data_IF_541115209505
#
_entry.id   IF_541115209505
#
_cell.length_a   1.000
_cell.length_b   1.000
_cell.length_c   1.000
_cell.angle_alpha   90.00
_cell.angle_beta   90.00
_cell.angle_gamma   90.00
#
_symmetry.space_group_name_H-M   'P 1'
#
loop_
_entity.id
_entity.type
_entity.pdbx_description
1 polymer ?
#
# COMPACT_ATOMS: atom_id res chain seq x y z
N UNK A 1 13.99 15.58 -4.78
CA UNK A 1 14.11 15.19 -3.15
C UNK A 1 15.71 15.79 -2.94
N UNK A 2 16.84 15.46 -3.44
CA UNK A 2 18.12 15.22 -3.75
C UNK A 2 19.06 17.18 -3.34
N UNK A 3 18.27 17.87 -3.89
CA UNK A 3 18.67 19.14 -4.16
C UNK A 3 17.82 19.79 -2.54
N UNK A 4 16.49 19.21 -2.14
CA UNK A 4 16.42 20.13 -0.87
C UNK A 4 16.85 19.27 0.11
N UNK A 5 16.91 18.35 0.22
CA UNK A 5 18.20 17.48 1.00
C UNK A 5 19.30 18.07 1.50
N UNK A 6 20.18 18.36 0.32
CA UNK A 6 21.36 19.01 -0.18
C UNK A 6 21.66 20.50 0.52
N UNK A 7 20.19 21.33 0.29
CA UNK A 7 20.36 23.02 0.62
C UNK A 7 19.72 23.57 1.42
N UNK A 8 18.92 22.10 2.19
CA UNK A 8 17.70 23.03 3.46
C UNK A 8 17.40 21.58 4.16
N UNK A 9 18.39 20.79 4.81
CA UNK A 9 17.86 19.29 5.48
C UNK A 9 16.60 19.00 6.47
N UNK A 10 16.90 20.51 6.84
CA UNK A 10 15.51 21.01 8.35
C UNK A 10 14.51 20.72 7.65
N UNK A 11 14.42 20.89 6.42
CA UNK A 11 13.09 21.51 5.21
C UNK A 11 12.51 20.07 4.47
N UNK A 12 13.65 18.80 5.11
CA UNK A 12 13.20 17.34 5.08
C UNK A 12 12.07 17.22 6.35
N UNK A 13 11.08 18.35 6.29
CA UNK A 13 9.75 18.10 7.47
C UNK A 13 9.00 16.88 6.90
N UNK A 14 8.34 16.35 7.96
CA UNK A 14 7.12 14.99 7.68
C UNK A 14 6.21 14.74 6.50
N UNK A 15 6.38 16.35 5.91
CA UNK A 15 5.49 16.93 4.69
C UNK A 15 6.38 16.23 3.30
N UNK A 16 7.64 16.10 3.39
CA UNK A 16 8.47 15.71 2.18
C UNK A 16 8.81 14.22 2.23
N UNK A 17 9.23 13.99 3.49
CA UNK A 17 9.77 12.95 3.68
C UNK A 17 8.91 11.17 2.99
N UNK A 18 7.70 11.58 3.10
CA UNK A 18 6.38 10.84 2.50
C UNK A 18 6.60 10.70 1.43
N UNK A 19 7.19 11.78 0.23
CA UNK A 19 7.69 11.54 -1.00
C UNK A 19 8.53 11.25 -1.42
N UNK A 20 9.72 11.37 -0.22
CA UNK A 20 10.99 10.66 -0.45
C UNK A 20 11.07 9.12 -0.23
N UNK A 21 9.75 8.75 0.49
CA UNK A 21 9.57 7.31 0.95
C UNK A 21 9.35 6.25 -0.43
N UNK A 22 8.39 6.88 -0.71
CA UNK A 22 7.42 7.06 -2.27
C UNK A 22 8.47 6.62 -2.77
N UNK A 23 9.39 7.36 -3.56
CA UNK A 23 10.55 7.51 -4.51
C UNK A 23 11.67 6.75 -4.39
N UNK A 24 11.81 6.58 -2.63
CA UNK A 24 13.18 5.64 -2.94
C UNK A 24 11.97 3.70 -2.87
N UNK A 25 10.94 3.97 -2.60
CA UNK A 25 10.67 2.56 -2.54
C UNK A 25 10.40 2.05 -4.24
N UNK A 26 9.82 3.23 -5.20
CA UNK A 26 10.07 2.95 -6.80
C UNK A 26 11.53 2.83 -7.27
N UNK A 27 12.48 3.33 -6.75
CA UNK A 27 13.87 3.60 -7.46
C UNK A 27 14.34 2.05 -6.83
N UNK A 28 14.32 1.24 -5.49
CA UNK A 28 14.09 0.19 -4.95
C UNK A 28 15.63 0.55 -4.04
N UNK A 29 15.57 1.85 -4.09
CA UNK A 29 16.89 1.64 -2.64
C UNK A 29 16.25 1.60 -1.80
N UNK A 30 16.62 0.61 -1.28
CA UNK A 30 16.79 0.37 0.85
C UNK A 30 16.86 1.21 1.73
N UNK A 31 18.26 1.68 1.21
CA UNK A 31 18.87 2.39 2.43
C UNK A 31 18.50 4.01 2.40
N UNK A 32 17.76 4.49 1.12
CA UNK A 32 17.43 5.93 1.06
C UNK A 32 15.97 5.59 1.48
N UNK A 33 15.38 4.32 1.53
CA UNK A 33 13.76 4.10 1.98
C UNK A 33 13.91 3.98 3.43
N UNK A 34 14.89 3.69 4.33
CA UNK A 34 14.92 3.54 5.72
C UNK A 34 15.78 4.90 6.36
N UNK A 35 16.20 5.72 5.25
CA UNK A 35 16.32 7.28 5.48
C UNK A 35 15.45 8.25 5.77
N UNK A 36 14.60 7.81 4.53
CA UNK A 36 13.36 8.79 4.34
C UNK A 36 12.15 8.24 5.95
N UNK A 37 12.08 6.83 6.03
CA UNK A 37 10.86 6.39 6.88
C UNK A 37 11.56 7.15 8.84
N UNK A 38 13.28 7.29 9.00
CA UNK A 38 13.48 7.82 9.75
C UNK A 38 12.62 9.71 9.78
N UNK A 39 13.02 10.24 8.65
CA UNK A 39 12.93 11.27 8.59
C UNK A 39 11.16 11.58 8.45
N UNK A 40 9.96 10.12 8.55
CA UNK A 40 8.84 10.77 8.40
C UNK A 40 8.24 10.89 9.21
N UNK A 41 8.75 10.41 10.70
CA UNK A 41 7.94 10.78 12.34
C UNK A 41 6.87 9.37 11.97
N UNK A 42 6.10 9.73 12.98
CA UNK A 42 5.35 8.24 13.90
C UNK A 42 4.32 7.87 12.40
N UNK A 43 3.20 8.58 11.82
CA UNK A 43 2.56 8.46 10.56
C UNK A 43 2.84 8.03 9.20
N UNK A 44 2.64 7.02 8.79
CA UNK A 44 3.00 6.88 7.46
C UNK A 44 2.12 6.47 6.05
N UNK A 45 1.81 7.47 5.59
CA UNK A 45 0.81 7.05 4.48
C UNK A 45 1.38 6.58 3.07
N UNK A 46 0.95 5.27 2.77
CA UNK A 46 1.60 4.64 1.11
C UNK A 46 0.61 4.89 0.00
N UNK A 47 -0.44 5.24 -0.10
CA UNK A 47 -1.79 5.69 -1.05
C UNK A 47 -2.72 6.10 0.24
N UNK A 48 -2.73 7.67 0.07
CA UNK A 48 -4.24 8.14 0.82
C UNK A 48 -4.75 7.74 1.86
N UNK A 49 -4.96 8.48 2.76
CA UNK A 49 -6.23 8.25 3.77
C UNK A 49 -6.33 6.91 4.61
N UNK A 50 -5.21 5.75 4.59
CA UNK A 50 -5.42 4.62 5.34
C UNK A 50 -3.97 4.85 5.94
N UNK A 51 -3.62 5.49 7.57
CA UNK A 51 -2.67 5.38 8.19
C UNK A 51 -1.99 4.08 8.97
N UNK A 52 -0.82 3.93 7.89
CA UNK A 52 0.13 2.56 7.92
C UNK A 52 0.99 2.43 9.45
N UNK A 53 1.16 1.90 10.35
CA UNK A 53 2.15 2.04 10.97
C UNK A 53 3.77 1.65 10.94
N UNK A 54 4.42 2.55 11.35
CA UNK A 54 6.21 2.25 11.01
C UNK A 54 6.22 0.78 11.08
N UNK A 55 6.35 0.09 11.42
CA UNK A 55 6.57 -1.28 11.79
C UNK A 55 6.18 -2.06 10.24
N UNK A 56 5.03 -1.31 9.85
CA UNK A 56 4.46 -2.38 8.32
C UNK A 56 5.70 -1.69 7.29
N UNK A 57 5.75 -0.72 7.34
CA UNK A 57 6.78 -0.25 6.29
C UNK A 57 8.28 -0.67 6.70
N UNK A 58 8.95 -0.65 7.52
CA UNK A 58 9.54 -1.69 7.66
C UNK A 58 9.55 -2.68 6.99
N UNK A 59 8.58 -3.39 7.32
CA UNK A 59 8.44 -4.90 6.96
C UNK A 59 8.35 -4.67 4.88
N UNK A 60 7.61 -3.76 4.11
CA UNK A 60 7.73 -3.90 3.36
C UNK A 60 9.20 -3.54 2.58
N UNK A 61 9.71 -2.12 3.13
CA UNK A 61 11.63 -1.82 2.91
C UNK A 61 12.15 -3.28 3.15
N UNK A 62 12.08 -3.95 4.11
CA UNK A 62 12.66 -5.30 4.42
C UNK A 62 12.10 -6.73 3.48
N UNK A 63 11.01 -6.30 2.70
CA UNK A 63 10.69 -7.65 1.82
C UNK A 63 11.38 -6.96 0.54
N UNK A 64 11.56 -5.99 0.33
CA UNK A 64 11.53 -5.10 -1.30
C UNK A 64 13.36 -5.97 -0.95
N UNK A 65 14.05 -5.75 -0.63
CA UNK A 65 15.89 -5.90 -0.15
C UNK A 65 15.67 -7.47 -0.38
N UNK A 66 14.78 -8.04 -0.06
CA UNK A 66 14.82 -9.36 0.28
C UNK A 66 15.27 -10.22 1.63
N UNK A 67 14.91 -9.55 2.64
CA UNK A 67 15.21 -9.83 4.11
C UNK A 67 13.63 -10.21 4.52
N UNK A 68 13.82 -11.72 4.52
CA UNK A 68 12.59 -12.03 4.91
C UNK A 68 12.14 -12.28 6.13
N UNK A 69 13.63 -12.55 7.20
CA UNK A 69 13.87 -12.43 8.66
C UNK A 69 13.34 -10.93 8.91
N UNK A 70 13.63 -10.03 8.70
CA UNK A 70 12.97 -8.92 9.48
C UNK A 70 11.78 -7.98 8.64
N UNK A 71 11.09 -8.71 7.43
CA UNK A 71 9.92 -8.49 6.79
C UNK A 71 8.95 -9.32 8.35
N UNK A 72 9.39 -10.18 8.11
CA UNK A 72 8.23 -11.25 9.02
C UNK A 72 8.36 -10.44 10.40
N UNK A 73 9.62 -10.26 11.07
CA UNK A 73 9.80 -9.72 12.28
C UNK A 73 8.84 -8.31 12.80
N UNK A 74 8.61 -7.33 11.43
CA UNK A 74 8.78 -6.02 11.29
C UNK A 74 6.96 -6.15 11.05
N UNK A 75 6.39 -7.19 10.54
CA UNK A 75 4.78 -7.67 10.28
C UNK A 75 3.88 -7.89 11.12
N UNK A 76 4.90 -8.51 12.08
CA UNK A 76 4.60 -9.19 13.43
C UNK A 76 4.75 -8.49 14.34
N UNK A 77 5.64 -6.92 14.51
CA UNK A 77 5.43 -5.73 15.57
C UNK A 77 4.06 -5.13 15.25
N UNK A 78 4.04 -4.77 13.66
CA UNK A 78 2.88 -4.23 12.94
C UNK A 78 1.75 -4.80 13.50
N UNK A 79 1.37 -6.18 13.17
CA UNK A 79 -0.29 -6.30 13.24
C UNK A 79 -0.18 -6.10 15.07
N UNK A 80 0.51 -6.68 15.95
CA UNK A 80 0.26 -6.25 17.68
C UNK A 80 -0.18 -5.14 17.87
N UNK A 81 0.33 -3.92 17.38
CA UNK A 81 -0.33 -2.48 17.04
C UNK A 81 -1.48 -2.41 16.34
N UNK A 82 -1.52 -2.99 15.19
CA UNK A 82 -3.04 -2.70 14.57
C UNK A 82 -4.20 -3.23 14.88
N UNK A 83 -3.92 -4.93 15.88
CA UNK A 83 -4.97 -5.11 16.33
C UNK A 83 -6.01 -4.34 17.71
N UNK A 84 -5.19 -3.44 18.29
CA UNK A 84 -5.44 -2.41 19.34
C UNK A 84 -6.26 -1.35 18.70
N UNK A 85 -5.83 -0.66 17.39
CA UNK A 85 -6.51 -0.13 16.50
C UNK A 85 -7.96 -0.80 16.03
N UNK A 86 -7.80 -1.87 15.67
CA UNK A 86 -9.28 -2.80 15.13
C UNK A 86 -9.99 -2.88 16.82
N UNK A 87 -9.44 -3.59 17.34
CA UNK A 87 -10.63 -3.72 18.86
C UNK A 87 -11.22 -2.41 19.09
N UNK A 88 -10.37 -1.32 19.26
CA UNK A 88 -11.07 0.34 19.35
C UNK A 88 -12.04 0.64 18.48
N UNK A 89 -11.70 0.30 17.12
CA UNK A 89 -12.96 0.40 16.22
C UNK A 89 -13.44 -0.82 14.91
N UNK A 90 -13.57 -1.43 15.77
CA UNK A 90 -14.13 -3.27 14.84
C UNK A 90 -14.76 -2.65 13.34
N UNK A 91 -15.63 -1.63 13.56
CA UNK A 91 -16.26 -1.09 12.09
C UNK A 91 -15.71 -0.25 11.26
N UNK A 92 -14.33 0.03 11.63
CA UNK A 92 -13.93 1.52 10.83
C UNK A 92 -13.11 0.33 9.38
N UNK A 93 -13.17 0.10 8.31
CA UNK A 93 -13.00 -0.17 7.23
C UNK A 93 -11.51 0.29 7.09
N UNK A 94 -10.82 1.75 7.05
CA UNK A 94 -9.13 1.84 7.03
C UNK A 94 -8.35 1.12 8.01
N UNK A 95 -9.22 1.09 8.95
CA UNK A 95 -7.85 0.11 10.52
C UNK A 95 -8.07 -1.44 9.77
N UNK A 96 -9.52 -2.06 9.72
CA UNK A 96 -9.17 -3.48 8.88
C UNK A 96 -8.09 -3.45 7.81
N UNK A 97 -8.39 -2.79 6.64
CA UNK A 97 -7.51 -2.83 5.82
C UNK A 97 -6.21 -2.77 5.98
N UNK A 98 -5.76 -2.05 7.34
CA UNK A 98 -4.35 -2.12 7.73
C UNK A 98 -3.90 -3.26 7.57
N UNK A 99 -4.93 -4.10 8.49
CA UNK A 99 -4.33 -5.07 9.38
C UNK A 99 -4.61 -6.40 8.17
N UNK A 100 -5.16 -6.23 7.20
CA UNK A 100 -5.49 -7.29 6.26
C UNK A 100 -4.10 -7.28 5.12
N UNK A 101 -3.20 -5.60 4.91
CA UNK A 101 -1.74 -5.52 4.35
C UNK A 101 -0.93 -6.53 5.03
N UNK A 102 -1.24 -6.12 6.55
CA UNK A 102 -0.07 -6.81 7.26
C UNK A 102 0.15 -8.25 7.31
N UNK A 103 -1.42 -9.37 7.34
CA UNK A 103 -1.79 -10.34 7.35
C UNK A 103 -0.86 -10.79 5.85
N UNK A 104 -1.34 -10.33 5.23
CA UNK A 104 -0.76 -10.76 4.09
C UNK A 104 0.41 -10.87 3.69
N UNK A 105 1.44 -9.48 4.15
CA UNK A 105 2.49 -9.66 4.86
C UNK A 105 3.43 -10.98 5.12
N UNK A 106 2.79 -11.22 6.29
CA UNK A 106 2.49 -12.44 6.94
C UNK A 106 2.19 -14.08 6.70
N UNK A 107 1.90 -13.97 5.39
CA UNK A 107 1.31 -15.36 4.71
C UNK A 107 -0.07 -15.41 5.16
N UNK A 108 -0.80 -15.22 5.43
CA UNK A 108 -1.68 -15.19 6.94
C UNK A 108 -3.39 -15.12 5.41
N UNK A 109 -3.26 -16.05 4.81
CA UNK A 109 -4.12 -15.69 3.88
C UNK A 109 -5.63 -15.30 3.81
N UNK A 110 -6.51 -16.41 5.06
CA UNK A 110 -7.26 -16.33 5.35
C UNK A 110 -8.23 -15.07 5.88
N UNK A 111 -7.44 -14.69 7.08
CA UNK A 111 -7.25 -13.71 7.89
C UNK A 111 -7.39 -12.57 6.92
N UNK A 112 -6.32 -11.97 6.03
CA UNK A 112 -6.16 -10.99 5.34
C UNK A 112 -6.80 -10.88 3.80
N UNK A 113 -7.40 -11.67 3.40
CA UNK A 113 -8.63 -11.41 2.50
C UNK A 113 -10.58 -11.36 3.45
N UNK A 114 -10.57 -12.13 4.34
CA UNK A 114 -11.33 -11.66 4.92
C UNK A 114 -11.63 -9.78 5.58
N UNK A 115 -10.21 -9.52 5.77
CA UNK A 115 -10.37 -8.33 6.45
C UNK A 115 -10.33 -6.94 5.82
N UNK A 116 -9.57 -7.52 4.79
CA UNK A 116 -10.11 -6.35 3.27
C UNK A 116 -10.90 -6.27 2.64
N UNK A 117 -11.70 -7.92 2.50
CA UNK A 117 -13.48 -7.75 1.57
C UNK A 117 -14.02 -6.74 2.93
N UNK A 118 -13.88 -7.10 4.25
CA UNK A 118 -15.24 -6.28 5.59
C UNK A 118 -14.60 -4.74 5.23
N UNK A 119 -13.42 -4.09 4.93
CA UNK A 119 -13.27 -2.95 4.74
C UNK A 119 -13.89 -2.86 3.25
N UNK A 120 -13.93 -3.33 2.16
CA UNK A 120 -14.53 -2.77 1.44
C UNK A 120 -16.40 -2.85 1.50
N UNK A 121 -16.64 -3.70 2.36
CA UNK A 121 -18.04 -4.04 2.92
C UNK A 121 -18.43 -2.57 3.59
N UNK A 122 -17.62 -2.03 4.32
CA UNK A 122 -17.84 -0.94 5.23
C UNK A 122 -17.96 0.30 4.93
N UNK A 123 -16.56 0.58 3.43
CA UNK A 123 -16.63 1.66 2.98
C UNK A 123 -17.07 1.67 1.24
N UNK A 124 -18.41 1.63 1.06
CA UNK A 124 -18.48 0.97 -0.08
C UNK A 124 -18.21 2.25 -0.66
N UNK A 125 -17.76 2.07 -2.73
CA UNK A 125 -17.52 2.93 -3.44
C UNK A 125 -18.70 4.00 -3.76
N UNK A 126 -19.62 3.21 -3.93
CA UNK A 126 -21.18 4.66 -3.89
C UNK A 126 -21.90 5.13 -2.89
N UNK A 127 -20.75 4.88 -1.12
CA UNK A 127 -20.78 5.94 -0.30
C UNK A 127 -19.88 6.62 -0.30
N UNK A 128 -18.91 6.51 -0.84
CA UNK A 128 -17.16 7.39 -0.59
C UNK A 128 -16.56 7.06 -1.73
N UNK A 129 -16.75 7.86 -3.20
CA UNK A 129 -16.03 6.82 -4.17
C UNK A 129 -14.71 7.16 -4.37
N UNK A 130 -13.89 8.21 -3.12
CA UNK A 130 -12.77 8.09 -3.38
C UNK A 130 -12.65 7.06 -2.10
N UNK A 131 -12.55 7.11 -1.38
CA UNK A 131 -11.96 6.27 -0.01
C UNK A 131 -12.62 5.12 -0.40
N UNK A 132 -13.84 4.42 -0.74
CA UNK A 132 -14.07 2.91 -1.30
C UNK A 132 -13.05 2.96 -2.39
N UNK A 133 -12.66 3.62 -3.15
CA UNK A 133 -11.67 3.36 -4.19
C UNK A 133 -10.49 2.53 -3.91
N UNK A 134 -9.79 3.59 -2.62
CA UNK A 134 -8.62 3.27 -1.72
C UNK A 134 -9.05 1.60 -1.19
N UNK A 135 -10.06 1.56 -0.01
CA UNK A 135 -10.56 -0.24 -0.11
C UNK A 135 -10.34 -1.43 -1.28
N UNK A 136 -10.56 -1.09 -2.54
CA UNK A 136 -10.87 -2.25 -3.29
C UNK A 136 -9.03 -1.89 -4.11
N UNK A 137 -8.28 -0.97 -4.04
CA UNK A 137 -6.78 -1.01 -4.48
C UNK A 137 -5.98 -1.60 -3.36
N UNK A 138 -6.53 -2.22 -1.98
CA UNK A 138 -5.84 -2.48 -1.11
C UNK A 138 -6.41 -3.94 -0.83
N UNK A 139 -7.77 -4.12 -1.21
CA UNK A 139 -7.60 -5.66 -1.45
C UNK A 139 -7.09 -6.10 -2.51
N UNK A 140 -7.17 -5.41 -3.98
CA UNK A 140 -6.14 -6.25 -4.52
C UNK A 140 -4.75 -6.48 -4.49
N UNK A 141 -3.92 -5.28 -3.43
CA UNK A 141 -2.41 -5.50 -2.90
C UNK A 141 -2.53 -6.60 -2.19
N UNK A 142 -3.68 -7.07 -1.02
CA UNK A 142 -3.61 -7.99 -0.38
C UNK A 142 -3.72 -9.60 -0.82
N UNK A 143 -4.81 -9.29 -2.37
CA UNK A 143 -5.00 -10.58 -2.92
C UNK A 143 -3.69 -10.83 -3.67
N UNK A 144 -3.14 -9.67 -4.28
CA UNK A 144 -1.58 -10.25 -4.97
C UNK A 144 -0.36 -10.59 -4.18
N UNK A 145 -0.37 -10.27 -2.46
CA UNK A 145 0.31 -10.47 -1.73
C UNK A 145 0.55 -11.98 -1.25
N UNK A 146 -1.37 -12.26 -1.16
CA UNK A 146 -1.22 -14.19 -0.90
C UNK A 146 -1.70 -14.60 -1.91
N UNK A 147 -0.90 -13.89 -3.29
CA UNK A 147 -0.82 -15.21 -4.47
C UNK A 147 -2.01 -15.28 -4.88
N UNK A 148 -3.61 -14.95 -4.91
CA UNK A 148 -4.74 -14.93 -5.05
C UNK A 148 -4.58 -14.13 -6.52
N UNK A 149 -4.13 -13.58 -7.74
CA UNK A 149 -3.56 -12.83 -9.01
C UNK A 149 -4.74 -13.00 -9.34
N UNK A 150 -6.05 -13.65 -9.55
CA UNK A 150 -7.07 -13.96 -9.83
C UNK A 150 -8.00 -12.60 -9.54
N UNK A 151 -8.50 -12.52 -7.94
CA UNK A 151 -8.90 -11.42 -7.69
C UNK A 151 -8.02 -10.16 -7.57
N UNK A 152 -6.69 -10.27 -7.57
CA UNK A 152 -5.79 -9.34 -7.62
C UNK A 152 -6.30 -8.14 -8.63
N UNK A 153 -6.49 -8.88 -9.78
CA UNK A 153 -6.21 -8.65 -11.32
C UNK A 153 -8.07 -7.91 -11.25
N UNK A 154 -8.96 -8.64 -10.73
CA UNK A 154 -10.41 -8.43 -10.75
C UNK A 154 -10.40 -6.80 -10.25
N UNK A 155 -10.10 -7.24 -9.09
CA UNK A 155 -9.92 -5.80 -8.03
C UNK A 155 -9.24 -4.98 -9.30
N UNK A 156 -8.21 -4.74 -9.30
CA UNK A 156 -7.70 -3.70 -10.14
C UNK A 156 -8.32 -3.12 -11.37
N UNK A 157 -9.10 -3.71 -12.27
CA UNK A 157 -9.84 -3.84 -13.31
C UNK A 157 -10.96 -2.92 -12.74
N UNK A 158 -11.64 -3.07 -12.06
CA UNK A 158 -12.41 -2.00 -11.21
C UNK A 158 -12.39 -1.08 -10.76
N UNK A 159 -11.17 -0.80 -10.12
CA UNK A 159 -10.50 0.74 -10.04
C UNK A 159 -9.79 1.76 -11.00
N UNK A 160 -9.29 0.86 -11.88
CA UNK A 160 -8.36 1.89 -12.75
C UNK A 160 -9.58 2.49 -13.69
N UNK A 161 -10.70 1.71 -13.72
CA UNK A 161 -11.76 2.49 -14.74
C UNK A 161 -12.52 3.48 -14.23
N UNK A 162 -12.06 3.99 -13.27
CA UNK A 162 -12.64 4.41 -12.04
C UNK A 162 -11.89 5.79 -11.65
N UNK A 163 -12.08 7.48 -11.75
CA UNK A 163 -11.19 8.29 -11.15
C UNK A 163 -10.89 7.76 -9.90
N UNK A 164 -9.65 7.39 -9.71
CA UNK A 164 -8.95 6.94 -8.38
C UNK A 164 -7.68 7.49 -8.33
N UNK A 165 -6.66 7.04 -7.12
CA UNK A 165 -5.73 8.03 -6.95
C UNK A 165 -4.81 6.75 -7.46
N UNK A 166 -4.81 5.67 -8.19
CA UNK A 166 -3.81 5.03 -8.70
C UNK A 166 -3.67 5.47 -9.99
N UNK A 167 -1.99 5.33 -9.87
CA UNK A 167 -1.24 6.13 -11.51
C UNK A 167 -1.23 4.67 -12.47
N UNK A 168 -0.71 5.06 -13.43
CA UNK A 168 0.79 4.30 -14.13
C UNK A 168 1.46 3.74 -13.34
N UNK A 169 2.43 5.04 -12.64
CA UNK A 169 3.42 5.12 -12.07
C UNK A 169 3.60 4.06 -10.89
N UNK A 170 2.59 3.91 -10.13
CA UNK A 170 2.70 3.17 -8.64
C UNK A 170 2.41 1.86 -9.21
N UNK A 171 1.36 1.56 -10.41
CA UNK A 171 1.33 0.14 -10.93
C UNK A 171 2.82 -0.26 -11.41
N UNK A 172 3.65 0.52 -12.14
CA UNK A 172 4.73 0.18 -13.08
C UNK A 172 6.00 0.08 -11.62
N UNK A 173 6.27 0.88 -10.97
CA UNK A 173 7.48 0.97 -10.28
C UNK A 173 7.16 0.64 -8.85
N UNK A 174 6.26 0.43 -7.68
CA UNK A 174 6.46 0.25 -6.82
C UNK A 174 6.47 -1.25 -6.03
N UNK A 175 6.57 -1.45 -4.89
CA UNK A 175 7.43 -2.40 -4.45
C UNK A 175 5.34 -3.87 -4.38
N UNK A 176 4.73 -3.00 -4.23
CA UNK A 176 3.57 -4.14 -3.51
C UNK A 176 2.67 -4.64 -4.72
N UNK A 177 3.10 -4.11 -6.35
CA UNK A 177 2.45 -4.50 -7.18
C UNK A 177 3.94 -6.06 -7.98
N UNK A 178 4.46 -6.42 -7.74
CA UNK A 178 5.62 -6.92 -7.65
C UNK A 178 5.26 -8.50 -7.52
N UNK A 179 4.18 -9.41 -7.12
CA UNK A 179 3.79 -10.39 -7.26
C UNK A 179 3.09 -10.53 -8.52
N UNK A 180 2.56 -9.82 -9.04
CA UNK A 180 1.58 -9.31 -10.37
C UNK A 180 2.49 -9.13 -11.41
N UNK A 181 3.32 -9.18 -11.57
CA UNK A 181 4.59 -8.63 -12.86
C UNK A 181 4.89 -10.28 -13.58
N UNK A 182 4.47 -9.78 -14.67
CA UNK A 182 4.62 -10.86 -15.85
C UNK A 182 3.41 -11.24 -15.97
N UNK A 183 2.42 -11.28 -14.98
CA UNK A 183 0.73 -11.69 -15.17
C UNK A 183 0.64 -10.57 -16.45
N UNK A 184 -0.20 -11.38 -18.05
CA UNK A 184 -0.62 -10.50 -18.93
C UNK A 184 -1.60 -10.26 -18.75
N UNK A 185 -2.28 -10.05 -17.70
CA UNK A 185 -3.54 -9.42 -16.77
C UNK A 185 -3.40 -7.94 -16.55
N UNK A 186 -2.31 -8.09 -15.57
CA UNK A 186 -1.63 -7.12 -14.70
C UNK A 186 -1.53 -6.39 -15.89
N UNK A 187 -0.13 -6.81 -16.71
CA UNK A 187 0.35 -5.77 -17.83
C UNK A 187 -0.48 -4.91 -18.52
N UNK A 188 -1.84 -5.96 -19.10
CA UNK A 188 -3.01 -5.24 -19.65
C UNK A 188 -3.52 -3.89 -18.91
N UNK A 189 -3.58 -3.99 -17.50
CA UNK A 189 -3.84 -3.13 -16.83
C UNK A 189 -2.97 -1.83 -16.37
N UNK A 190 -1.55 -2.61 -16.81
CA UNK A 190 -1.12 -1.43 -16.48
C UNK A 190 -0.99 -0.04 -17.54
N UNK A 191 -0.96 -0.59 -19.12
CA UNK A 191 -1.60 -0.29 -20.02
C UNK A 191 -2.55 0.74 -20.54
N UNK A 192 -3.89 -0.16 -20.07
CA UNK A 192 -4.72 0.70 -20.09
C UNK A 192 -4.76 2.03 -18.92
N UNK A 193 -4.05 1.72 -17.57
CA UNK A 193 -3.71 3.14 -16.86
C UNK A 193 -3.02 4.29 -17.28
N UNK A 194 -2.07 3.94 -18.54
CA UNK A 194 -1.52 4.97 -19.08
C UNK A 194 -2.56 6.29 -19.16
N UNK A 195 -4.14 5.40 -19.97
CA UNK A 195 -5.17 6.53 -21.03
C UNK A 195 -5.80 7.40 -19.55
N UNK A 196 -5.92 8.36 -19.63
CA UNK A 196 -7.04 9.72 -19.24
C UNK A 196 -8.27 8.64 -18.60
N UNK A 197 -8.50 9.12 -17.89
CA UNK A 197 -9.86 7.93 -17.53
C UNK A 197 -10.76 9.14 -17.70
N UNK A 198 -11.72 8.67 -19.11
CA UNK A 198 -12.56 9.27 -19.33
C UNK A 198 -14.24 9.77 -18.70
N UNK A 199 -14.39 11.45 -18.11
CA UNK A 199 -15.45 11.51 -17.70
C UNK A 199 -16.55 11.32 -18.28
N UNK A 200 -17.49 10.76 -17.95
CA UNK A 200 -19.01 10.41 -18.76
C UNK A 200 -19.64 11.08 -17.57
#
# INVERSE_FOLDING_TARGET
IDSIRATNPAAVVPDIAQWWLYCALAERDGAAAKDALIASGDAVFFTHNVPLNRPFIEGVIARMIKDNEKARSAFSAARTEQEKIVQAQPNFGPALCALGLIDAGLGRKEEALREGRRAVELLPVEKDSMNGAVMVEYLAVIAAWVGDKDLACEQLASVIRRPSSLSYGQLKLLPFWDPLRGDPRFEKLVEEAKKPVALK
#
